data_IF_615152327712
#
_entry.id   IF_615152327712
#
_cell.length_a   1.000
_cell.length_b   1.000
_cell.length_c   1.000
_cell.angle_alpha   90.00
_cell.angle_beta   90.00
_cell.angle_gamma   90.00
#
_symmetry.space_group_name_H-M   'P 1'
#
loop_
_entity.id
_entity.type
_entity.pdbx_description
1 polymer ?
#
# COMPACT_ATOMS: atom_id res chain seq x y z
N UNK A 1 11.86 16.70 6.42
CA UNK A 1 11.82 17.67 5.16
C UNK A 1 13.10 17.87 4.95
N UNK A 2 14.26 17.80 5.79
CA UNK A 2 15.48 18.30 5.05
C UNK A 2 16.06 17.18 4.79
N UNK A 3 15.69 15.75 5.48
CA UNK A 3 16.34 14.17 4.75
C UNK A 3 15.50 14.35 3.80
N UNK A 4 14.30 14.78 3.12
CA UNK A 4 13.58 14.67 1.56
C UNK A 4 14.74 15.33 0.32
N UNK A 5 14.93 16.75 1.22
CA UNK A 5 15.71 17.93 0.66
C UNK A 5 17.32 17.70 0.11
N UNK A 6 17.91 16.41 1.12
CA UNK A 6 19.16 16.03 0.49
C UNK A 6 19.56 15.15 -0.52
N UNK A 7 17.88 14.53 -0.20
CA UNK A 7 17.80 13.28 -1.66
C UNK A 7 17.04 13.66 -2.84
N UNK A 8 17.41 15.20 -3.09
CA UNK A 8 16.94 15.79 -4.29
C UNK A 8 15.38 15.51 -4.09
N UNK A 9 13.99 15.10 -3.45
CA UNK A 9 12.68 14.74 -3.09
C UNK A 9 12.17 16.11 -2.76
N UNK A 10 10.77 16.65 -3.48
CA UNK A 10 9.91 17.90 -2.96
C UNK A 10 9.01 16.94 -2.42
N UNK A 11 8.57 17.45 -0.90
CA UNK A 11 7.85 16.99 -0.15
C UNK A 11 6.41 18.36 -0.23
N UNK A 12 5.34 17.62 -0.90
CA UNK A 12 4.00 18.52 -0.74
C UNK A 12 3.34 17.93 0.06
N UNK A 13 2.63 18.44 0.28
CA UNK A 13 1.28 18.52 1.52
C UNK A 13 0.54 18.32 0.13
N UNK A 14 -1.31 17.85 0.36
CA UNK A 14 -2.44 17.75 -0.20
C UNK A 14 -3.01 19.37 0.54
N UNK A 15 -4.05 20.12 -0.45
CA UNK A 15 -4.98 20.77 0.18
C UNK A 15 -5.74 20.58 1.39
N UNK A 16 -5.57 21.04 2.26
CA UNK A 16 -7.34 20.58 3.34
C UNK A 16 -8.46 20.70 2.55
N UNK A 17 -9.26 20.02 3.16
CA UNK A 17 -10.49 19.33 3.14
C UNK A 17 -10.50 18.50 1.50
N UNK A 18 -9.16 18.34 0.91
CA UNK A 18 -9.11 17.65 -0.39
C UNK A 18 -8.81 16.24 0.00
N UNK A 19 -9.46 15.40 0.35
CA UNK A 19 -9.03 13.80 0.58
C UNK A 19 -8.77 13.03 -0.87
N UNK A 20 -9.58 13.76 -1.84
CA UNK A 20 -9.60 13.10 -2.80
C UNK A 20 -8.22 12.95 -3.83
N UNK A 21 -7.47 14.23 -3.36
CA UNK A 21 -6.11 13.66 -4.15
C UNK A 21 -5.01 12.89 -3.39
N UNK A 22 -5.28 12.00 -2.34
CA UNK A 22 -4.76 10.75 -1.70
C UNK A 22 -5.91 9.94 -2.47
N UNK A 23 -6.69 9.76 -3.25
CA UNK A 23 -7.58 8.73 -3.72
C UNK A 23 -6.66 7.30 -4.39
N UNK A 24 -5.64 7.37 -5.18
CA UNK A 24 -4.89 6.86 -5.55
C UNK A 24 -4.13 5.92 -4.06
N UNK A 25 -3.75 6.39 -3.48
CA UNK A 25 -2.55 6.00 -2.62
C UNK A 25 -3.54 5.30 -1.34
N UNK A 26 -4.67 5.69 -1.32
CA UNK A 26 -5.66 4.66 -0.53
C UNK A 26 -6.28 3.65 -1.17
N UNK A 27 -6.48 3.86 -2.35
CA UNK A 27 -6.84 2.73 -3.01
C UNK A 27 -5.89 1.46 -3.03
N UNK A 28 -4.80 1.66 -3.12
CA UNK A 28 -3.45 0.40 -3.38
C UNK A 28 -3.86 0.45 -2.03
N UNK A 29 -3.42 1.48 -1.00
CA UNK A 29 -3.48 0.57 0.45
C UNK A 29 -4.61 -0.45 1.09
N UNK A 30 -5.99 -0.25 0.69
CA UNK A 30 -6.90 -1.02 1.23
C UNK A 30 -7.05 -2.41 0.09
N UNK A 31 -6.34 -1.97 -1.23
CA UNK A 31 -6.30 -3.35 -1.89
C UNK A 31 -5.09 -4.39 -1.14
N UNK A 32 -4.00 -3.67 -0.79
CA UNK A 32 -3.43 -4.75 0.10
C UNK A 32 -3.50 -4.89 1.38
N UNK A 33 -4.15 -4.17 2.03
CA UNK A 33 -4.48 -4.85 3.18
C UNK A 33 -5.80 -6.36 3.05
N UNK A 34 -6.48 -5.64 1.98
CA UNK A 34 -7.69 -6.66 1.68
C UNK A 34 -6.77 -8.35 1.10
N UNK A 35 -5.75 -8.11 0.99
CA UNK A 35 -5.51 -9.09 0.22
C UNK A 35 -4.47 -9.73 1.50
N UNK A 36 -3.58 -9.13 2.43
CA UNK A 36 -2.85 -9.43 3.34
C UNK A 36 -4.18 -10.41 3.92
N UNK A 37 -4.93 -9.77 4.59
CA UNK A 37 -6.55 -10.76 5.03
C UNK A 37 -7.08 -11.74 4.46
N UNK A 38 -6.90 -11.92 2.87
CA UNK A 38 -7.62 -12.68 2.33
C UNK A 38 -6.30 -14.28 2.18
N UNK A 39 -5.10 -13.78 2.57
CA UNK A 39 -4.01 -14.45 1.95
C UNK A 39 -4.37 -15.30 3.31
N UNK A 40 -3.94 -14.75 4.71
CA UNK A 40 -3.99 -15.07 6.11
C UNK A 40 -5.37 -16.42 6.37
N UNK A 41 -6.31 -15.76 6.05
CA UNK A 41 -7.64 -16.60 5.99
C UNK A 41 -7.36 -17.84 5.06
N UNK A 42 -7.24 -17.61 3.82
CA UNK A 42 -6.69 -18.71 2.55
C UNK A 42 -6.25 -20.15 3.81
N UNK A 43 -4.99 -19.14 4.28
CA UNK A 43 -3.96 -20.44 4.50
C UNK A 43 -4.25 -20.47 6.04
N UNK A 44 -4.96 -20.26 6.50
CA UNK A 44 -5.18 -20.67 8.77
C UNK A 44 -4.59 -20.42 9.08
N UNK A 45 -3.19 -19.08 8.89
CA UNK A 45 -2.91 -18.67 9.50
C UNK A 45 -3.03 -17.45 10.19
N UNK A 46 -2.27 -17.02 11.46
CA UNK A 46 -2.96 -16.43 12.93
C UNK A 46 -2.13 -15.21 12.36
N UNK A 47 -2.51 -13.90 12.25
CA UNK A 47 -2.23 -13.14 12.20
C UNK A 47 -0.66 -12.23 12.60
N UNK A 48 0.00 -12.84 13.37
CA UNK A 48 1.33 -12.86 13.41
C UNK A 48 1.87 -12.83 12.44
N UNK A 49 1.80 -13.46 11.38
CA UNK A 49 2.53 -14.01 9.79
C UNK A 49 1.81 -12.42 8.97
N UNK A 50 1.07 -11.61 9.35
CA UNK A 50 0.90 -10.54 8.50
C UNK A 50 2.15 -9.97 7.89
N UNK A 51 3.06 -9.87 7.95
CA UNK A 51 4.49 -9.02 7.61
C UNK A 51 4.76 -9.98 6.13
N UNK A 52 4.53 -11.39 6.26
CA UNK A 52 4.94 -12.30 5.55
C UNK A 52 3.64 -12.65 4.15
N UNK A 53 2.67 -12.44 4.83
CA UNK A 53 1.33 -12.08 4.07
C UNK A 53 1.29 -10.46 3.39
N UNK A 54 1.88 -9.49 4.03
CA UNK A 54 1.95 -8.48 2.86
C UNK A 54 3.72 -8.26 2.43
N UNK A 55 4.05 -8.86 2.34
CA UNK A 55 5.59 -8.96 1.41
C UNK A 55 4.62 -9.81 -0.21
N UNK A 56 3.70 -11.07 0.60
CA UNK A 56 3.15 -11.56 -0.66
C UNK A 56 2.38 -10.85 -1.73
N UNK A 57 1.38 -10.39 -0.63
CA UNK A 57 0.59 -9.24 -1.25
C UNK A 57 0.81 -8.26 -2.21
N UNK A 58 2.23 -7.72 -1.56
CA UNK A 58 2.81 -6.72 -2.49
C UNK A 58 3.66 -7.12 -3.50
N UNK A 59 4.20 -8.03 -4.17
CA UNK A 59 4.75 -8.93 -4.56
C UNK A 59 3.72 -9.56 -5.86
N UNK A 60 2.29 -9.75 -5.29
CA UNK A 60 1.03 -10.36 -6.17
C UNK A 60 0.78 -8.98 -6.94
N UNK A 61 0.30 -7.51 -5.84
CA UNK A 61 0.09 -6.32 -6.73
C UNK A 61 1.06 -6.10 -7.61
N UNK A 62 2.01 -6.30 -7.95
CA UNK A 62 3.30 -5.63 -8.80
C UNK A 62 3.17 -6.69 -9.99
N UNK A 63 2.89 -7.79 -9.99
CA UNK A 63 3.23 -8.83 -11.27
C UNK A 63 1.48 -8.94 -11.66
N UNK A 64 0.75 -9.02 -11.27
CA UNK A 64 -0.84 -8.87 -11.46
C UNK A 64 -1.27 -7.74 -12.77
N UNK A 65 -1.39 -8.72 -14.05
CA UNK A 65 -1.94 -7.24 -15.15
C UNK A 65 -2.75 -6.06 -14.65
N UNK A 66 -2.54 -4.94 -14.57
CA UNK A 66 -3.63 -4.05 -14.07
C UNK A 66 -4.17 -3.23 -16.14
N UNK A 67 -5.24 -3.57 -15.88
CA UNK A 67 -6.06 -2.70 -16.72
C UNK A 67 -5.16 -0.78 -17.00
N UNK A 68 -4.82 -0.80 -18.25
CA UNK A 68 -4.13 0.68 -18.13
C UNK A 68 -5.66 1.63 -18.13
#
# INVERSE_FOLDING_TARGET
RHLLSTHGTIFRLTCPYTSQQNGRVERVLRTLNESVRALLFHAHMPARYWPDALATATLLLNIRPCKP
#
